data_IF_873981515947
#
_entry.id   IF_873981515947
#
_cell.length_a   1.000
_cell.length_b   1.000
_cell.length_c   1.000
_cell.angle_alpha   90.00
_cell.angle_beta   90.00
_cell.angle_gamma   90.00
#
_symmetry.space_group_name_H-M   'P 1'
#
loop_
_entity.id
_entity.type
_entity.pdbx_description
1 polymer ?
#
# COMPACT_ATOMS: atom_id res chain seq x y z
N UNK A 1 26.54 8.05 -2.16
CA UNK A 1 26.53 9.22 -1.52
C UNK A 1 24.93 8.70 -1.43
N UNK A 2 24.15 9.41 0.08
CA UNK A 2 22.79 8.94 -0.43
C UNK A 2 21.46 9.50 -1.32
N UNK A 3 20.81 9.24 -1.57
CA UNK A 3 19.78 9.37 -2.95
C UNK A 3 19.13 11.07 -2.28
N UNK A 4 19.21 12.03 -3.03
CA UNK A 4 17.79 12.60 -2.86
C UNK A 4 16.87 12.31 -2.24
N UNK A 5 16.40 13.99 -1.09
CA UNK A 5 15.00 13.43 -0.15
C UNK A 5 13.89 14.18 -1.34
N UNK A 6 12.99 13.20 -1.27
CA UNK A 6 11.59 13.31 -1.93
C UNK A 6 10.50 13.46 -1.29
N UNK A 7 9.27 14.29 -1.42
CA UNK A 7 8.27 14.62 -1.58
C UNK A 7 7.67 13.34 -0.76
N UNK A 8 6.52 13.08 0.33
CA UNK A 8 6.14 11.94 0.99
C UNK A 8 5.24 11.18 -0.28
N UNK A 9 4.70 11.97 -1.16
CA UNK A 9 3.59 11.35 -2.15
C UNK A 9 4.78 10.60 -3.34
N UNK A 10 5.97 11.09 -3.83
CA UNK A 10 6.97 10.82 -4.67
C UNK A 10 7.77 9.97 -4.19
N UNK A 11 8.02 9.95 -2.67
CA UNK A 11 8.86 8.69 -2.46
C UNK A 11 7.75 7.41 -2.35
N UNK A 12 6.52 7.57 -1.66
CA UNK A 12 5.76 6.46 -1.47
C UNK A 12 5.78 5.61 -3.07
N UNK A 13 4.96 6.47 -3.76
CA UNK A 13 5.30 6.14 -5.31
C UNK A 13 6.30 5.25 -5.79
N UNK A 14 7.76 5.53 -5.15
CA UNK A 14 8.72 5.20 -5.73
C UNK A 14 8.96 3.53 -4.87
N UNK A 15 8.59 3.49 -3.74
CA UNK A 15 8.35 2.23 -3.21
C UNK A 15 7.56 1.42 -3.75
N UNK A 16 5.99 2.30 -3.80
CA UNK A 16 5.21 0.95 -4.89
C UNK A 16 5.58 0.61 -6.38
N UNK A 17 6.47 1.22 -6.73
CA UNK A 17 7.04 1.00 -8.15
C UNK A 17 8.31 0.13 -7.86
N UNK A 18 9.19 -0.28 -6.83
CA UNK A 18 10.08 -1.36 -6.06
C UNK A 18 9.47 -2.49 -5.84
N UNK A 19 7.75 -2.38 -5.26
CA UNK A 19 7.00 -3.72 -5.12
C UNK A 19 6.79 -3.73 -6.42
N UNK A 20 6.27 -3.41 -7.60
CA UNK A 20 5.82 -3.79 -8.74
C UNK A 20 6.82 -4.50 -9.53
N UNK A 21 8.34 -3.83 -9.49
CA UNK A 21 9.41 -3.83 -10.15
C UNK A 21 10.21 -6.05 -9.36
N UNK A 22 9.95 -5.70 -8.18
CA UNK A 22 10.87 -6.77 -8.06
C UNK A 22 9.83 -7.83 -6.98
N UNK A 23 9.03 -7.53 -7.04
CA UNK A 23 7.75 -8.98 -6.34
C UNK A 23 7.47 -9.51 -7.51
N UNK A 24 6.65 -10.96 -7.41
CA UNK A 24 5.78 -11.21 -8.32
C UNK A 24 4.48 -11.57 -7.93
N UNK A 25 3.65 -10.89 -7.03
CA UNK A 25 2.50 -10.08 -6.42
C UNK A 25 1.93 -9.48 -6.99
N UNK A 26 2.22 -8.28 -6.59
CA UNK A 26 1.83 -6.97 -7.48
C UNK A 26 1.82 -6.50 -8.64
N UNK A 27 3.05 -7.08 -9.46
CA UNK A 27 2.35 -6.73 -10.61
C UNK A 27 1.51 -7.58 -11.50
N UNK A 28 1.48 -8.52 -10.91
CA UNK A 28 0.34 -9.72 -11.45
C UNK A 28 -0.98 -9.42 -11.14
N UNK A 29 -1.19 -9.15 -9.81
CA UNK A 29 -2.69 -8.68 -9.00
C UNK A 29 -2.87 -7.77 -9.41
N UNK A 30 -2.36 -6.51 -9.31
CA UNK A 30 -2.42 -5.06 -9.48
C UNK A 30 -2.15 -4.34 -10.61
N UNK A 31 -0.79 -4.52 -10.98
CA UNK A 31 -0.31 -4.48 -12.37
C UNK A 31 -0.38 -2.54 -12.74
N UNK A 32 -0.97 -2.17 -13.77
CA UNK A 32 -0.93 -0.40 -13.86
C UNK A 32 -2.45 -0.64 -13.60
N UNK A 33 -2.97 -0.71 -12.85
CA UNK A 33 -4.85 -0.88 -12.12
C UNK A 33 -4.49 -0.39 -10.53
N UNK A 34 -3.58 -0.51 -10.02
CA UNK A 34 -3.13 0.44 -8.61
C UNK A 34 -2.59 1.57 -8.89
N UNK A 35 -2.72 2.17 -7.75
CA UNK A 35 -1.72 3.57 -8.06
C UNK A 35 -2.16 4.63 -6.84
N UNK A 36 -1.08 5.14 -6.33
CA UNK A 36 -0.97 5.83 -5.04
C UNK A 36 -1.78 7.37 -5.57
N UNK A 37 -2.71 7.74 -4.97
CA UNK A 37 -3.51 9.00 -5.47
C UNK A 37 -2.89 10.28 -4.84
N UNK A 38 -2.39 10.06 -3.30
CA UNK A 38 -1.86 10.99 -2.38
C UNK A 38 -1.37 10.35 -1.05
N UNK A 39 -0.58 11.00 -0.97
CA UNK A 39 0.56 10.41 0.51
C UNK A 39 0.96 11.68 1.46
N UNK A 40 0.88 11.40 2.40
CA UNK A 40 1.81 12.36 3.67
C UNK A 40 2.21 11.39 4.75
N UNK A 41 2.97 12.02 5.66
CA UNK A 41 3.65 11.50 6.69
C UNK A 41 2.41 10.62 7.03
N UNK A 42 2.24 9.24 7.52
CA UNK A 42 1.58 8.44 8.25
C UNK A 42 0.48 7.87 7.59
N UNK A 43 0.46 8.15 6.24
CA UNK A 43 -1.05 8.02 5.70
C UNK A 43 -1.03 7.90 4.10
N UNK A 44 -1.40 6.76 3.21
CA UNK A 44 -1.77 6.74 1.92
C UNK A 44 -3.06 6.89 1.36
N UNK A 45 -3.49 7.68 0.34
CA UNK A 45 -4.94 7.44 -0.28
C UNK A 45 -4.21 6.43 -1.46
N UNK A 46 -4.89 5.27 -2.06
CA UNK A 46 -4.60 4.39 -3.19
C UNK A 46 -6.29 4.10 -4.01
N UNK A 47 -5.92 4.27 -5.06
CA UNK A 47 -7.12 3.34 -5.50
C UNK A 47 -6.75 2.01 -7.04
N UNK A 48 -7.88 1.04 -6.55
CA UNK A 48 -7.80 0.17 -7.66
C UNK A 48 -8.75 0.12 -8.58
N UNK A 49 -8.31 0.28 -9.83
CA UNK A 49 -9.93 -0.04 -10.91
C UNK A 49 -10.09 -1.57 -10.65
N UNK A 50 -11.02 -1.58 -10.71
CA UNK A 50 -11.44 -3.49 -10.61
C UNK A 50 -11.50 -3.30 -11.93
N UNK A 51 -10.82 -4.92 -12.40
CA UNK A 51 -10.73 -5.88 -13.55
C UNK A 51 -11.14 -7.36 -13.00
N UNK A 52 -11.18 -8.37 -14.18
CA UNK A 52 -11.31 -9.41 -14.24
C UNK A 52 -10.52 -10.47 -13.42
N UNK A 53 -8.98 -10.16 -12.96
CA UNK A 53 -8.37 -10.47 -12.31
C UNK A 53 -8.29 -10.36 -10.21
N UNK A 54 -9.19 -9.13 -10.36
CA UNK A 54 -9.03 -8.80 -8.90
C UNK A 54 -10.26 -9.39 -8.24
N UNK A 55 -11.45 -10.32 -9.04
CA UNK A 55 -13.04 -10.76 -8.96
C UNK A 55 -12.81 -11.81 -8.93
N UNK A 56 -13.67 -12.51 -7.66
CA UNK A 56 -14.18 -13.97 -7.07
C UNK A 56 -15.21 -14.41 -8.19
N UNK A 57 -15.16 -15.65 -7.52
CA UNK A 57 -16.49 -16.88 -8.75
C UNK A 57 -18.28 -16.09 -8.76
N UNK A 58 -18.03 -14.84 -7.91
CA UNK A 58 -19.61 -14.22 -7.71
C UNK A 58 -19.38 -12.92 -8.73
N UNK A 59 -18.07 -12.45 -9.29
CA UNK A 59 -18.14 -11.87 -10.14
C UNK A 59 -18.03 -10.17 -9.85
N UNK A 60 -17.76 -9.89 -8.32
CA UNK A 60 -17.11 -9.28 -7.26
C UNK A 60 -16.09 -9.24 -6.51
N UNK A 61 -15.01 -7.68 -6.38
CA UNK A 61 -13.93 -7.94 -5.95
C UNK A 61 -13.58 -9.15 -4.94
N UNK A 62 -12.69 -9.89 -5.28
CA UNK A 62 -12.13 -11.19 -4.45
C UNK A 62 -11.55 -10.39 -3.18
N UNK A 63 -12.09 -11.13 -1.53
CA UNK A 63 -11.66 -11.04 -0.44
C UNK A 63 -9.83 -11.39 -0.52
N UNK A 64 -9.75 -12.02 -1.05
CA UNK A 64 -7.70 -11.94 -1.16
C UNK A 64 -7.38 -11.23 -2.17
N UNK A 65 -8.08 -10.09 -2.71
CA UNK A 65 -7.52 -8.80 -3.34
C UNK A 65 -7.05 -7.81 -2.35
N UNK A 66 -8.45 -7.52 -1.53
CA UNK A 66 -8.72 -6.65 -0.24
C UNK A 66 -7.65 -7.11 0.40
N UNK A 67 -7.26 -8.08 1.15
CA UNK A 67 -6.54 -8.98 2.04
C UNK A 67 -4.91 -8.61 1.47
N UNK A 68 -4.64 -8.44 0.58
CA UNK A 68 -3.76 -8.43 -0.25
C UNK A 68 -3.17 -6.49 -0.25
N UNK A 69 -4.43 -5.99 -0.54
CA UNK A 69 -4.30 -4.55 -0.70
C UNK A 69 -3.95 -4.44 0.78
N UNK A 70 -4.77 -4.81 2.19
CA UNK A 70 -4.07 -4.72 3.25
C UNK A 70 -2.59 -4.82 3.31
N UNK A 71 -2.03 -5.58 3.05
CA UNK A 71 -1.00 -6.32 3.55
C UNK A 71 0.41 -5.08 2.59
N UNK A 72 -0.22 -4.65 1.39
CA UNK A 72 0.84 -3.79 0.20
C UNK A 72 0.59 -2.74 0.83
N UNK A 73 -0.71 -1.88 1.20
CA UNK A 73 -0.96 -0.75 2.15
C UNK A 73 -0.65 -0.53 3.37
N UNK A 74 -0.29 -1.47 4.35
CA UNK A 74 0.48 -1.42 5.60
C UNK A 74 1.86 -1.48 5.28
N UNK A 75 2.20 -1.71 4.28
CA UNK A 75 3.55 -1.94 4.06
C UNK A 75 3.90 -0.15 3.56
N UNK A 76 2.98 0.25 2.56
CA UNK A 76 2.85 1.81 1.75
C UNK A 76 3.15 2.91 3.09
N UNK A 77 1.75 2.49 3.73
CA UNK A 77 1.34 3.30 5.37
C UNK A 77 3.22 3.39 5.84
N UNK A 78 3.70 2.41 6.35
CA UNK A 78 4.88 2.42 7.33
C UNK A 78 6.23 3.08 5.85
N UNK A 79 6.00 2.91 4.64
CA UNK A 79 6.52 3.82 3.62
C UNK A 79 6.34 5.41 3.88
N UNK A 80 5.48 5.78 3.95
CA UNK A 80 4.63 7.12 4.37
C UNK A 80 5.41 7.96 5.44
N UNK A 81 6.34 7.00 6.59
CA UNK A 81 6.70 7.13 7.46
C UNK A 81 8.21 7.83 7.42
N UNK A 82 8.84 7.45 5.61
CA UNK A 82 9.80 8.13 5.10
C UNK A 82 10.61 7.10 5.55
N UNK A 83 10.16 5.26 5.24
CA UNK A 83 11.04 4.12 5.27
C UNK A 83 11.24 3.63 3.98
N UNK A 84 12.17 3.49 3.51
CA UNK A 84 12.32 2.99 1.99
C UNK A 84 11.90 1.19 1.76
N UNK A 85 12.61 0.40 2.91
CA UNK A 85 12.43 -1.09 3.67
C UNK A 85 11.57 -0.74 4.72
N UNK A 86 10.54 -1.71 4.33
CA UNK A 86 9.23 -1.19 4.92
C UNK A 86 9.10 -2.86 6.19
N UNK A 87 9.86 -3.92 6.45
CA UNK A 87 9.90 -4.93 7.09
C UNK A 87 9.30 -5.92 7.01
N UNK A 88 8.81 -6.54 7.76
CA UNK A 88 8.41 -8.08 7.19
C UNK A 88 6.69 -8.18 8.00
N UNK A 89 5.66 -8.71 7.75
CA UNK A 89 4.49 -9.23 7.95
C UNK A 89 4.42 -9.82 9.26
N UNK A 90 4.17 -9.64 10.43
CA UNK A 90 3.85 -10.32 11.55
C UNK A 90 2.32 -10.78 11.93
N UNK A 91 1.33 -9.81 11.59
CA UNK A 91 -0.03 -10.23 11.49
C UNK A 91 -0.72 -9.53 10.61
N UNK A 92 -2.04 -10.31 10.26
CA UNK A 92 -2.67 -9.55 9.23
C UNK A 92 -4.35 -10.18 9.84
N UNK A 93 -5.08 -8.83 9.64
CA UNK A 93 -6.33 -9.20 9.88
C UNK A 93 -7.81 -8.17 8.60
N UNK A 94 -8.61 -8.72 8.26
CA UNK A 94 -9.59 -8.49 7.03
C UNK A 94 -10.83 -8.43 8.02
N UNK A 95 -11.72 -7.41 8.21
CA UNK A 95 -13.05 -7.60 8.19
C UNK A 95 -14.03 -6.90 7.37
N UNK A 96 -14.82 -7.66 6.41
CA UNK A 96 -15.76 -7.57 5.04
C UNK A 96 -16.67 -6.89 5.98
N UNK A 97 -17.78 -5.72 4.96
CA UNK A 97 -18.60 -5.37 5.54
C UNK A 97 -19.66 -5.15 4.55
N UNK A 98 -19.33 -5.44 3.16
CA UNK A 98 -20.10 -5.15 2.33
C UNK A 98 -19.53 -5.49 0.95
N UNK A 99 -20.25 -5.89 -0.10
CA UNK A 99 -19.69 -5.76 -1.49
C UNK A 99 -18.60 -4.93 -1.69
N UNK A 100 -17.14 -4.73 -2.26
CA UNK A 100 -16.43 -4.03 -2.49
C UNK A 100 -16.45 -3.05 -3.62
N UNK A 101 -17.25 -3.72 -5.03
CA UNK A 101 -17.66 -3.32 -6.07
C UNK A 101 -17.31 -4.21 -7.38
N UNK A 102 -17.61 -4.43 -8.31
CA UNK A 102 -17.87 -5.60 -9.64
C UNK A 102 -16.42 -5.01 -10.84
N UNK A 103 -16.50 -5.45 -11.94
CA UNK A 103 -15.47 -4.93 -12.61
C UNK A 103 -16.15 -3.55 -13.16
N UNK A 104 -14.76 -2.70 -13.60
CA UNK A 104 -15.53 -1.27 -13.91
C UNK A 104 -15.73 -0.26 -12.86
N UNK A 105 -15.82 -0.75 -12.10
CA UNK A 105 -15.76 -0.18 -10.75
C UNK A 105 -14.40 0.18 -10.36
N UNK A 106 -14.19 1.45 -9.18
CA UNK A 106 -13.13 1.81 -8.29
C UNK A 106 -13.46 1.57 -6.57
N UNK A 107 -12.41 0.87 -6.44
CA UNK A 107 -12.45 0.56 -4.71
C UNK A 107 -11.08 1.86 -4.12
N UNK A 108 -11.83 3.11 -3.35
CA UNK A 108 -10.45 3.34 -3.12
C UNK A 108 -10.45 2.78 -1.64
N UNK A 109 -8.92 3.19 -1.55
CA UNK A 109 -8.48 2.62 -0.06
C UNK A 109 -7.46 3.72 0.79
N UNK A 110 -7.61 3.86 2.26
CA UNK A 110 -7.19 4.71 2.96
C UNK A 110 -6.38 3.87 3.47
N UNK A 111 -4.64 4.03 3.59
CA UNK A 111 -3.68 3.59 4.21
C UNK A 111 -3.11 4.24 5.21
N UNK A 112 -3.26 3.69 6.72
CA UNK A 112 -2.92 4.73 7.87
C UNK A 112 -1.56 4.30 9.09
N UNK A 113 -0.26 4.83 9.04
CA UNK A 113 0.61 4.04 9.92
C UNK A 113 0.03 4.56 11.47
N UNK A 114 -1.25 3.80 12.37
CA UNK A 114 -1.51 4.07 13.22
C UNK A 114 -0.39 4.46 14.67
N UNK A 115 1.13 3.68 14.96
CA UNK A 115 1.88 3.97 15.48
C UNK A 115 3.35 2.92 14.83
N UNK A 116 4.15 3.25 14.76
CA UNK A 116 5.23 3.11 14.41
C UNK A 116 6.71 3.37 15.77
N UNK A 117 7.17 1.84 15.94
CA UNK A 117 8.29 1.72 17.20
C UNK A 117 9.81 1.62 16.81
N UNK A 118 10.42 1.11 17.14
CA UNK A 118 12.02 0.48 17.21
C UNK A 118 11.92 -0.75 16.45
N UNK A 119 10.47 -1.22 16.70
CA UNK A 119 10.65 -2.87 16.53
C UNK A 119 9.24 -3.60 15.77
N UNK A 120 8.46 -2.37 15.97
CA UNK A 120 6.68 -2.74 14.97
C UNK A 120 6.42 -1.51 14.93
N UNK A 121 5.13 -1.99 13.63
CA UNK A 121 4.62 -1.09 13.28
C UNK A 121 3.20 -1.25 12.98
N UNK A 122 2.23 -0.34 13.27
CA UNK A 122 0.74 -1.36 13.44
C UNK A 122 0.14 -0.26 12.10
N UNK A 123 -1.07 -1.09 11.20
CA UNK A 123 -1.37 -0.08 10.34
C UNK A 123 -2.10 -0.28 9.86
N UNK A 124 -3.39 0.22 9.48
CA UNK A 124 -4.88 0.27 9.57
C UNK A 124 -5.20 0.87 7.85
N UNK A 125 -5.80 -0.29 7.20
CA UNK A 125 -6.67 0.00 6.00
C UNK A 125 -8.30 0.12 5.44
N UNK A 126 -9.24 0.84 4.89
CA UNK A 126 -10.49 1.26 4.96
C UNK A 126 -10.42 1.17 3.62
N UNK A 127 -11.50 0.51 3.36
CA UNK A 127 -12.04 0.63 1.43
C UNK A 127 -13.12 0.62 1.48
N UNK A 128 -13.43 1.74 0.41
CA UNK A 128 -15.22 2.39 0.08
C UNK A 128 -14.95 2.17 -1.60
N UNK A 129 -16.74 2.05 -1.48
CA UNK A 129 -16.77 1.29 -2.85
C UNK A 129 -16.98 2.84 -3.48
N UNK A 130 -17.29 2.93 -5.34
CA UNK A 130 -18.04 3.79 -5.94
C UNK A 130 -19.25 4.87 -5.34
N UNK A 131 -19.48 4.17 -4.80
CA UNK A 131 -21.00 4.83 -4.19
C UNK A 131 -20.49 5.58 -2.20
N UNK A 132 -18.75 5.35 -1.81
CA UNK A 132 -18.76 5.83 -0.76
C UNK A 132 -18.75 5.21 0.94
N UNK A 133 -19.34 4.11 0.35
CA UNK A 133 -19.60 3.34 1.80
C UNK A 133 -18.80 2.50 1.68
N UNK A 134 -18.40 2.28 3.33
CA UNK A 134 -17.22 1.73 3.81
C UNK A 134 -17.47 -0.03 3.91
N UNK A 135 -16.82 -0.73 2.80
CA UNK A 135 -16.81 -2.04 2.16
C UNK A 135 -16.16 -2.94 2.99
N UNK A 136 -14.54 -2.89 3.38
CA UNK A 136 -13.93 -3.44 4.48
C UNK A 136 -13.08 -2.39 5.39
N UNK A 137 -12.51 -3.43 6.43
CA UNK A 137 -11.11 -2.95 7.31
C UNK A 137 -10.46 -4.02 7.64
N UNK A 138 -9.11 -3.37 7.10
CA UNK A 138 -8.32 -4.20 7.41
C UNK A 138 -7.34 -3.86 8.74
N UNK A 139 -6.17 -4.50 9.49
CA UNK A 139 -4.76 -4.18 10.19
C UNK A 139 -4.00 -4.87 9.46
N UNK A 140 -2.74 -4.21 9.74
CA UNK A 140 -1.35 -5.29 9.18
C UNK A 140 -0.33 -4.65 10.11
N UNK A 141 -0.05 -5.69 11.05
CA UNK A 141 1.39 -5.22 12.25
C UNK A 141 2.46 -6.01 11.31
N UNK A 142 3.85 -4.96 11.28
CA UNK A 142 5.49 -5.56 10.96
C UNK A 142 5.92 -5.34 11.46
N UNK A 143 6.94 -6.47 11.44
CA UNK A 143 8.28 -6.20 12.27
C UNK A 143 9.40 -5.15 10.89
N UNK A 144 9.70 -3.78 12.03
CA UNK A 144 10.16 -3.15 11.33
C UNK A 144 11.80 -2.73 12.03
N UNK A 145 12.48 -3.15 12.61
CA UNK A 145 13.76 -3.08 13.35
C UNK A 145 14.92 -3.14 11.73
N UNK A 146 14.49 -3.90 11.11
CA UNK A 146 16.02 -4.14 9.80
C UNK A 146 15.05 -2.72 9.04
N UNK A 147 14.03 -2.35 8.77
CA UNK A 147 13.93 -1.16 7.78
C UNK A 147 14.42 0.26 8.71
N UNK A 148 14.84 0.34 9.96
CA UNK A 148 15.61 1.28 10.73
C UNK A 148 16.85 1.29 10.00
N UNK A 149 17.56 0.05 9.76
CA UNK A 149 18.61 0.13 9.59
C UNK A 149 19.78 1.39 8.12
N UNK A 150 20.35 2.21 7.99
CA UNK A 150 20.56 2.61 7.23
C UNK A 150 19.91 3.64 6.87
N UNK A 151 18.27 3.71 7.40
CA UNK A 151 17.56 4.10 6.93
C UNK A 151 17.78 6.27 6.76
N UNK A 152 17.66 6.80 5.62
CA UNK A 152 17.62 8.26 5.62
C UNK A 152 16.00 8.93 5.43
N UNK A 153 15.07 9.72 5.96
CA UNK A 153 13.43 10.11 5.90
C UNK A 153 13.39 10.39 4.60
N UNK A 154 12.89 9.73 3.92
CA UNK A 154 12.30 10.13 2.50
C UNK A 154 13.32 9.90 1.26
N UNK A 155 14.55 9.22 1.99
CA UNK A 155 15.78 8.98 1.04
C UNK A 155 15.74 7.60 0.63
N UNK A 156 15.51 7.87 -0.62
CA UNK A 156 15.57 6.22 -1.27
C UNK A 156 17.03 5.67 -1.18
N UNK A 157 17.25 4.25 -1.15
CA UNK A 157 19.06 3.57 -1.77
C UNK A 157 18.99 4.14 -3.09
N UNK A 158 20.59 4.32 -3.14
CA UNK A 158 20.96 4.27 -4.39
C UNK A 158 21.25 3.68 -5.27
N UNK A 159 20.51 3.62 -6.27
CA UNK A 159 20.42 2.91 -7.35
C UNK A 159 18.80 2.19 -7.69
N UNK A 160 17.69 3.05 -6.82
CA UNK A 160 16.48 3.07 -6.60
C UNK A 160 16.16 3.70 -7.72
N UNK A 161 14.80 2.61 -8.55
CA UNK A 161 14.06 3.65 -9.83
C UNK A 161 13.06 4.09 -9.29
N UNK A 162 13.25 5.66 -9.40
CA UNK A 162 12.64 6.79 -8.90
C UNK A 162 11.02 6.79 -9.72
N UNK A 163 9.95 7.11 -8.98
CA UNK A 163 8.16 7.51 -9.94
C UNK A 163 8.76 8.72 -10.07
N UNK A 164 7.83 9.43 -11.41
CA UNK A 164 8.13 10.34 -11.75
C UNK A 164 7.07 11.55 -10.91
N UNK A 165 6.62 12.67 -10.88
CA UNK A 165 6.12 13.70 -10.35
C UNK A 165 4.62 13.75 -10.37
N UNK A 166 4.51 13.08 -11.10
CA UNK A 166 2.75 12.66 -12.13
C UNK A 166 2.52 11.18 -11.99
N UNK A 167 2.88 10.25 -11.63
CA UNK A 167 3.06 8.89 -11.69
C UNK A 167 1.18 8.81 -10.75
#
# INVERSE_FOLDING_TARGET
MTGAKLPPARFVRSVLKSFMAESGLEPRLFGPHLRVVNASKGKVDLELDITKDHTNRLKIIHGGTIASLVDLGGSLAVASEGLYATGVSTDLNVTYLKSGGKVGDKLQAVAECEKIGKTLAFTKVTFRNAQGELVARGSHTKYVTAAWKGSHPYTPPEGAEIADEVD
#
